data_IF_563177838264
#
_entry.id   IF_563177838264
#
_cell.length_a   1.000
_cell.length_b   1.000
_cell.length_c   1.000
_cell.angle_alpha   90.00
_cell.angle_beta   90.00
_cell.angle_gamma   90.00
#
_symmetry.space_group_name_H-M   'P 1'
#
loop_
_entity.id
_entity.type
_entity.pdbx_description
1 polymer ?
#
# COMPACT_ATOMS: atom_id res chain seq x y z
N UNK A 1 -58.06 1.27 -39.82
CA UNK A 1 -56.90 1.59 -39.45
C UNK A 1 -56.29 1.60 -38.09
N UNK A 2 -55.96 0.37 -38.34
CA UNK A 2 -54.13 0.21 -38.19
C UNK A 2 -53.34 1.04 -36.97
N UNK A 3 -52.93 0.59 -36.21
CA UNK A 3 -51.85 1.02 -35.80
C UNK A 3 -51.89 1.83 -34.36
N UNK A 4 -50.74 1.48 -33.27
CA UNK A 4 -49.60 0.99 -32.85
C UNK A 4 -49.55 0.86 -31.40
N UNK A 5 -49.50 -0.61 -30.70
CA UNK A 5 -48.93 -0.66 -29.23
C UNK A 5 -47.44 -0.47 -29.07
N UNK A 6 -46.97 0.40 -28.36
CA UNK A 6 -45.30 1.18 -28.37
C UNK A 6 -44.87 0.19 -27.15
N UNK A 7 -44.58 -1.17 -27.26
CA UNK A 7 -43.76 -1.71 -25.93
C UNK A 7 -42.52 -0.74 -26.04
N UNK A 8 -42.41 -0.05 -24.41
CA UNK A 8 -41.38 0.00 -23.87
C UNK A 8 -40.51 -1.07 -23.49
N UNK A 9 -39.25 -1.31 -24.15
CA UNK A 9 -38.61 -2.79 -23.24
C UNK A 9 -37.78 -1.91 -22.61
N UNK A 10 -37.86 -2.28 -21.29
CA UNK A 10 -36.67 -1.34 -20.07
C UNK A 10 -35.27 -2.76 -20.89
N UNK A 11 -34.39 -2.05 -20.85
CA UNK A 11 -33.00 -3.06 -20.81
C UNK A 11 -32.65 -2.57 -19.23
N UNK A 12 -32.33 -3.79 -18.96
CA UNK A 12 -31.75 -3.55 -17.70
C UNK A 12 -30.50 -3.92 -17.90
N UNK A 13 -29.48 -3.05 -17.37
CA UNK A 13 -28.18 -3.02 -17.96
C UNK A 13 -27.24 -3.38 -16.52
N UNK A 14 -27.28 -4.62 -16.50
CA UNK A 14 -26.42 -4.83 -14.94
C UNK A 14 -25.20 -5.19 -15.66
N UNK A 15 -24.80 -3.94 -15.26
CA UNK A 15 -22.88 -3.48 -15.03
C UNK A 15 -22.60 -4.40 -14.14
N UNK A 16 -21.97 -5.32 -14.11
CA UNK A 16 -20.93 -5.84 -12.94
C UNK A 16 -20.76 -5.19 -12.06
N UNK A 17 -20.99 -5.31 -10.85
CA UNK A 17 -20.54 -5.00 -9.37
C UNK A 17 -18.99 -5.39 -9.62
N UNK A 18 -18.33 -5.31 -9.75
CA UNK A 18 -16.64 -5.06 -9.65
C UNK A 18 -16.30 -4.96 -8.13
N UNK A 19 -16.30 -6.54 -7.41
CA UNK A 19 -15.85 -6.27 -6.28
C UNK A 19 -14.41 -5.79 -6.45
N UNK A 20 -14.29 -5.04 -6.04
CA UNK A 20 -12.67 -4.15 -5.71
C UNK A 20 -12.78 -5.79 -4.33
N UNK A 21 -11.47 -6.65 -4.83
CA UNK A 21 -10.83 -7.48 -4.38
C UNK A 21 -10.06 -6.65 -3.39
N UNK A 22 -10.60 -6.46 -2.29
CA UNK A 22 -9.88 -6.01 -0.60
C UNK A 22 -8.61 -6.61 -0.90
N UNK A 23 -7.52 -6.62 -0.62
CA UNK A 23 -6.51 -7.77 -0.49
C UNK A 23 -6.99 -8.47 0.61
N UNK A 24 -7.27 -10.05 0.54
CA UNK A 24 -7.45 -11.35 1.76
C UNK A 24 -6.60 -10.62 2.98
N UNK A 25 -7.27 -10.83 4.09
CA UNK A 25 -7.05 -10.35 5.43
C UNK A 25 -5.64 -11.33 5.44
N UNK A 26 -4.31 -10.81 5.86
CA UNK A 26 -3.46 -11.40 6.01
C UNK A 26 -3.37 -12.90 6.99
N UNK A 27 -4.27 -12.45 7.72
CA UNK A 27 -4.97 -13.80 8.54
C UNK A 27 -5.28 -15.24 7.92
N UNK A 28 -6.08 -15.02 7.06
CA UNK A 28 -6.75 -16.16 6.09
C UNK A 28 -5.73 -16.47 5.10
N UNK A 29 -4.38 -15.68 4.55
CA UNK A 29 -3.76 -16.03 3.40
C UNK A 29 -2.75 -17.06 4.05
N UNK A 30 -1.75 -16.59 5.02
CA UNK A 30 -1.36 -17.67 6.15
C UNK A 30 -1.67 -18.79 7.09
N UNK A 31 -3.60 -18.75 7.51
CA UNK A 31 -3.69 -19.57 8.00
C UNK A 31 -3.15 -19.50 9.82
N UNK A 32 -3.26 -18.21 10.33
CA UNK A 32 -2.89 -17.82 11.17
C UNK A 32 -3.40 -18.46 12.25
N UNK A 33 -3.54 -18.89 13.53
CA UNK A 33 -4.20 -18.98 14.67
C UNK A 33 -4.52 -17.48 15.18
N UNK A 34 -6.14 -17.35 16.04
CA UNK A 34 -6.50 -16.32 16.44
C UNK A 34 -5.51 -15.86 17.56
N UNK A 35 -4.71 -16.50 18.06
CA UNK A 35 -3.66 -15.98 18.70
C UNK A 35 -2.71 -15.15 18.09
N UNK A 36 -1.55 -15.72 16.82
CA UNK A 36 -1.09 -15.33 15.84
C UNK A 36 -1.60 -13.81 14.96
N UNK A 37 -2.72 -14.14 14.67
CA UNK A 37 -3.40 -13.01 14.36
C UNK A 37 -3.61 -11.51 15.06
N UNK A 38 -3.78 -12.11 16.00
CA UNK A 38 -3.69 -10.63 17.05
C UNK A 38 -2.32 -10.09 17.54
N UNK A 39 -1.44 -10.63 17.49
CA UNK A 39 -0.17 -10.16 17.67
C UNK A 39 0.66 -9.28 16.47
N UNK A 40 0.18 -10.26 15.11
CA UNK A 40 0.71 -9.71 13.66
C UNK A 40 -0.67 -8.52 14.01
N UNK A 41 -1.66 -8.12 14.39
CA UNK A 41 -2.25 -6.62 14.07
C UNK A 41 -2.14 -5.79 15.13
N UNK A 42 -1.58 -5.98 16.15
CA UNK A 42 -0.68 -5.42 16.93
C UNK A 42 0.56 -4.83 16.56
N UNK A 43 1.51 -5.34 16.18
CA UNK A 43 2.61 -5.25 15.00
C UNK A 43 2.16 -4.26 14.01
N UNK A 44 1.73 -4.41 13.33
CA UNK A 44 0.82 -3.81 12.29
C UNK A 44 0.38 -2.55 12.60
N UNK A 45 -0.07 -2.32 13.76
CA UNK A 45 -1.13 -1.43 14.54
C UNK A 45 -0.41 -0.09 14.90
N UNK A 46 1.40 -0.97 15.57
CA UNK A 46 2.41 -0.08 16.14
C UNK A 46 3.09 0.32 15.37
N UNK A 47 3.67 -0.31 13.87
CA UNK A 47 4.33 0.46 12.95
C UNK A 47 3.02 1.26 12.28
N UNK A 48 2.50 1.48 11.78
CA UNK A 48 1.43 1.89 10.91
C UNK A 48 1.34 3.34 11.67
N UNK A 49 1.32 3.45 12.86
CA UNK A 49 1.43 4.51 13.73
C UNK A 49 2.76 5.65 13.52
N UNK A 50 3.75 4.72 13.82
CA UNK A 50 4.70 5.55 13.26
C UNK A 50 5.16 5.88 11.64
N UNK A 51 4.82 4.92 11.10
CA UNK A 51 4.98 5.36 9.66
C UNK A 51 4.20 6.59 9.10
N UNK A 52 2.81 6.79 9.66
CA UNK A 52 2.16 7.90 9.62
C UNK A 52 3.01 9.26 9.91
N UNK A 53 3.90 8.85 10.38
CA UNK A 53 4.57 9.96 11.05
C UNK A 53 5.54 10.47 9.71
N UNK A 54 6.40 9.53 9.93
CA UNK A 54 7.40 9.66 8.08
C UNK A 54 7.32 9.72 7.27
N UNK A 55 5.66 9.15 6.81
CA UNK A 55 5.22 9.43 5.58
C UNK A 55 4.73 11.07 5.55
N UNK A 56 4.58 11.46 6.45
CA UNK A 56 3.93 12.82 7.17
C UNK A 56 4.63 13.97 6.50
N UNK A 57 5.86 13.73 7.29
CA UNK A 57 7.43 14.46 6.55
C UNK A 57 7.30 14.29 5.75
N UNK A 58 8.05 13.53 4.70
CA UNK A 58 8.16 12.60 3.25
C UNK A 58 7.61 13.73 2.57
N UNK A 59 5.69 13.64 2.45
CA UNK A 59 5.17 14.19 1.70
C UNK A 59 5.09 15.79 2.06
N UNK A 60 5.81 16.68 3.46
CA UNK A 60 6.18 18.11 3.39
C UNK A 60 7.40 18.30 2.36
N UNK A 61 8.48 17.53 2.76
CA UNK A 61 9.32 17.72 2.21
C UNK A 61 9.47 17.92 0.31
N UNK A 62 8.52 16.94 0.36
CA UNK A 62 8.03 16.21 -1.30
C UNK A 62 7.62 17.82 -1.98
N UNK A 63 6.50 18.29 -1.02
CA UNK A 63 5.60 19.67 -1.64
C UNK A 63 7.27 20.72 -1.77
N UNK A 64 7.84 20.74 -1.21
CA UNK A 64 9.21 21.78 -0.89
C UNK A 64 10.11 21.33 -1.77
N UNK A 65 10.67 20.36 -2.07
CA UNK A 65 11.06 19.77 -3.93
C UNK A 65 10.29 20.40 -4.65
N UNK A 66 8.65 20.05 -4.57
CA UNK A 66 8.10 20.47 -6.13
C UNK A 66 8.16 22.44 -5.98
N UNK A 67 8.00 22.64 -5.07
CA UNK A 67 8.44 24.14 -5.06
C UNK A 67 9.54 25.02 -5.45
N UNK A 68 10.80 24.15 -5.03
CA UNK A 68 12.07 24.71 -5.20
C UNK A 68 12.29 24.62 -6.82
N UNK A 69 11.51 23.08 -7.39
CA UNK A 69 11.86 22.66 -8.85
C UNK A 69 10.87 23.77 -9.63
N UNK A 70 9.51 24.26 -9.08
CA UNK A 70 9.35 25.73 -10.03
C UNK A 70 9.68 26.70 -9.81
N UNK A 71 10.35 27.14 -8.64
CA UNK A 71 11.60 28.23 -8.99
C UNK A 71 12.69 28.41 -9.26
N UNK A 72 12.67 26.69 -9.49
CA UNK A 72 14.37 26.73 -10.47
C UNK A 72 15.25 27.12 -9.02
N UNK A 73 15.06 26.85 -7.80
CA UNK A 73 16.12 26.93 -6.68
C UNK A 73 16.97 25.15 -6.51
N UNK A 74 18.15 25.79 -7.43
CA UNK A 74 18.69 24.08 -7.47
C UNK A 74 19.39 23.69 -6.17
N UNK A 75 20.05 25.01 -5.19
CA UNK A 75 20.24 24.74 -4.06
C UNK A 75 19.42 24.00 -2.92
N UNK A 76 18.32 24.59 -2.69
CA UNK A 76 16.98 23.93 -2.26
C UNK A 76 16.84 22.83 -3.05
N UNK A 77 16.72 22.34 -3.79
CA UNK A 77 16.27 21.24 -4.81
C UNK A 77 17.17 20.10 -4.08
N UNK A 78 18.69 20.05 -4.22
CA UNK A 78 19.60 19.47 -3.38
C UNK A 78 19.51 18.92 -2.09
N UNK A 79 19.15 20.31 -1.46
CA UNK A 79 18.83 19.86 -0.06
C UNK A 79 17.85 18.96 0.49
N UNK A 80 16.89 19.21 -0.46
CA UNK A 80 15.64 18.35 0.10
C UNK A 80 15.53 17.04 -0.56
N UNK A 81 16.18 16.82 -1.68
CA UNK A 81 16.29 15.48 -1.93
C UNK A 81 16.92 14.59 -0.96
N UNK A 82 18.11 15.29 -0.31
CA UNK A 82 18.82 14.54 0.73
C UNK A 82 17.85 13.77 1.42
N UNK A 83 16.82 14.74 1.79
CA UNK A 83 16.04 14.67 3.00
C UNK A 83 14.77 13.75 2.93
N UNK A 84 14.50 13.93 1.62
CA UNK A 84 13.63 12.87 0.93
C UNK A 84 14.10 11.45 0.50
N UNK A 85 15.63 11.24 0.19
CA UNK A 85 16.22 9.49 0.43
C UNK A 85 16.13 9.33 1.31
N UNK A 86 17.00 10.16 2.54
CA UNK A 86 16.45 9.63 3.75
C UNK A 86 15.43 9.20 4.45
N UNK A 87 14.27 9.94 4.33
CA UNK A 87 12.73 9.84 4.99
C UNK A 87 12.42 8.49 4.29
N UNK A 88 12.83 8.06 3.03
CA UNK A 88 12.45 7.26 1.99
C UNK A 88 13.33 5.82 2.56
N UNK A 89 14.47 5.75 2.94
CA UNK A 89 15.17 4.76 3.38
C UNK A 89 14.63 4.39 4.56
N UNK A 90 14.71 5.44 5.53
CA UNK A 90 13.56 5.15 7.02
C UNK A 90 12.39 4.09 6.98
N UNK A 91 11.34 4.26 5.72
CA UNK A 91 10.20 3.94 5.29
C UNK A 91 10.43 2.62 5.06
N UNK A 92 11.39 2.11 4.24
CA UNK A 92 11.98 1.02 3.59
C UNK A 92 11.95 -0.13 5.25
N UNK A 93 13.27 0.91 6.40
CA UNK A 93 13.85 -0.32 7.52
C UNK A 93 12.71 -0.23 8.13
N UNK A 94 11.67 0.71 8.27
CA UNK A 94 10.23 0.31 9.00
C UNK A 94 9.67 -0.84 8.75
N UNK A 95 9.59 -1.00 7.39
CA UNK A 95 8.63 -1.98 6.77
C UNK A 95 9.91 -3.48 6.80
N UNK A 96 10.85 -3.11 6.70
CA UNK A 96 11.32 -4.65 6.95
C UNK A 96 11.55 -4.83 8.45
N UNK A 97 11.60 -3.78 9.06
CA UNK A 97 11.60 -4.09 10.61
C UNK A 97 10.05 -5.18 11.10
N UNK A 98 9.05 -3.99 10.60
CA UNK A 98 7.74 -4.73 10.51
C UNK A 98 7.21 -6.03 10.37
N UNK A 99 7.98 -6.81 8.89
CA UNK A 99 8.52 -7.83 8.33
C UNK A 99 8.78 -8.84 9.15
N UNK A 100 10.11 -8.23 9.45
CA UNK A 100 10.69 -9.31 10.60
C UNK A 100 9.96 -9.50 11.56
N UNK A 101 9.69 -8.65 12.54
CA UNK A 101 9.00 -9.24 13.77
C UNK A 101 7.84 -10.05 13.21
N UNK A 102 6.95 -9.79 12.42
CA UNK A 102 5.58 -10.67 11.75
C UNK A 102 6.72 -12.17 11.45
N UNK A 103 7.51 -12.73 11.09
CA UNK A 103 7.70 -13.64 10.65
C UNK A 103 8.44 -14.03 12.00
N UNK A 104 9.35 -13.13 13.17
CA UNK A 104 9.04 -14.16 14.06
C UNK A 104 8.07 -15.08 15.34
N UNK A 105 7.06 -14.35 14.87
CA UNK A 105 5.95 -15.40 14.99
C UNK A 105 4.99 -16.74 14.43
N UNK A 106 5.73 -16.71 13.15
CA UNK A 106 4.86 -17.74 12.13
C UNK A 106 5.99 -18.88 12.00
N UNK A 107 5.21 -19.81 12.38
CA UNK A 107 6.14 -21.17 11.92
C UNK A 107 6.86 -21.22 10.18
N UNK A 108 7.81 -22.11 9.86
CA UNK A 108 8.53 -22.17 8.88
C UNK A 108 7.86 -22.59 7.66
N UNK A 109 6.43 -23.05 7.97
CA UNK A 109 5.51 -22.89 6.34
C UNK A 109 5.03 -21.96 6.21
N UNK A 110 4.54 -21.26 6.94
CA UNK A 110 3.61 -19.94 7.56
C UNK A 110 4.61 -18.82 6.77
N UNK A 111 5.76 -18.78 7.01
CA UNK A 111 6.96 -17.64 6.95
C UNK A 111 6.87 -17.76 5.04
N UNK A 112 7.26 -19.35 4.29
CA UNK A 112 7.27 -19.24 3.19
C UNK A 112 6.44 -18.80 2.19
N UNK A 113 5.01 -18.78 3.22
CA UNK A 113 3.71 -18.22 2.31
C UNK A 113 3.34 -16.75 2.84
N UNK A 114 4.22 -15.97 3.51
CA UNK A 114 4.42 -14.86 4.25
C UNK A 114 5.56 -14.22 2.94
N UNK A 115 6.62 -14.54 2.85
CA UNK A 115 7.40 -14.40 1.80
C UNK A 115 6.61 -13.90 0.20
N UNK A 116 6.11 -15.12 -0.16
CA UNK A 116 5.44 -15.73 -1.26
C UNK A 116 4.02 -14.29 -1.40
N UNK A 117 3.55 -14.22 -0.16
CA UNK A 117 2.23 -13.04 -0.04
C UNK A 117 3.20 -11.72 -0.45
N UNK A 118 4.20 -11.58 0.19
CA UNK A 118 4.75 -10.31 -0.04
C UNK A 118 5.62 -9.71 -1.56
N UNK A 119 6.00 -11.41 -2.35
CA UNK A 119 6.65 -10.96 -3.79
C UNK A 119 5.35 -10.47 -4.19
N UNK A 120 4.18 -11.43 -3.88
CA UNK A 120 2.83 -11.22 -4.79
C UNK A 120 2.34 -9.41 -4.80
N UNK A 121 2.46 -8.95 -3.81
CA UNK A 121 2.14 -7.93 -3.04
C UNK A 121 3.23 -6.63 -4.42
N UNK A 122 4.00 -7.08 -3.61
CA UNK A 122 5.21 -6.32 -4.29
C UNK A 122 5.01 -6.11 -6.27
N UNK A 123 4.47 -7.11 -6.52
CA UNK A 123 4.12 -6.95 -7.84
C UNK A 123 2.43 -6.67 -8.13
N UNK A 124 1.72 -6.62 -7.62
CA UNK A 124 0.36 -5.99 -7.60
C UNK A 124 0.72 -4.34 -7.49
N UNK A 125 1.82 -3.92 -6.86
CA UNK A 125 1.59 -2.44 -6.04
C UNK A 125 2.32 -1.65 -7.20
N UNK A 126 3.12 -2.36 -8.78
CA UNK A 126 3.46 -1.50 -9.65
C UNK A 126 2.34 -0.25 -10.59
N UNK A 127 1.15 -0.30 -9.48
CA UNK A 127 0.12 1.25 -10.06
C UNK A 127 0.03 2.15 -8.92
N UNK A 128 0.64 1.89 -7.78
CA UNK A 128 -0.31 2.53 -6.52
C UNK A 128 1.50 3.42 -5.98
N UNK A 129 0.80 4.75 -5.93
CA UNK A 129 1.86 6.04 -5.22
C UNK A 129 2.68 5.57 -4.73
N UNK A 130 2.65 4.69 -3.36
CA UNK A 130 3.50 4.28 -2.09
C UNK A 130 4.54 3.29 -2.47
N UNK A 131 4.15 2.38 -3.81
CA UNK A 131 5.43 1.25 -4.18
C UNK A 131 6.92 2.03 -5.29
N UNK A 132 6.39 2.83 -5.55
CA UNK A 132 7.71 3.82 -6.10
C UNK A 132 8.19 4.51 -5.35
N UNK A 133 7.92 4.70 -3.99
CA UNK A 133 9.03 4.38 -3.10
C UNK A 133 9.79 3.67 -2.31
N UNK A 134 9.64 2.04 -3.02
CA UNK A 134 10.70 0.99 -2.48
C UNK A 134 11.16 0.51 -3.80
N UNK A 135 10.52 0.51 -4.71
CA UNK A 135 10.91 0.34 -6.20
C UNK A 135 12.64 1.21 -6.44
N UNK A 136 13.83 0.26 -6.09
CA UNK A 136 15.37 0.91 -6.39
C UNK A 136 15.53 -0.07 -7.95
#
# INVERSE_FOLDING_TARGET
MKTVIRFFSILVLLTSVGVAQADAPLHKALGLSQQQAAEVKDIQARHRKEFAGVRGEFNRERRAFSRAKRDNDTDLMEAQQKKLDTLQQKMVDMKAAEDNEIRALLTPEQSQAFDAYIEKRNAMVGSSRDAKLYAR
#
